data_IF_067195257852
#
_entry.id   IF_067195257852
#
_cell.length_a   1.000
_cell.length_b   1.000
_cell.length_c   1.000
_cell.angle_alpha   90.00
_cell.angle_beta   90.00
_cell.angle_gamma   90.00
#
_symmetry.space_group_name_H-M   'P 1'
#
loop_
_entity.id
_entity.type
_entity.pdbx_description
1 polymer ?
#
# COMPACT_ATOMS: atom_id res chain seq x y z
N UNK A 1 2.68 -14.84 4.32
CA UNK A 1 1.88 -14.65 3.28
C UNK A 1 1.94 -13.55 3.18
N UNK A 2 2.38 -13.14 1.67
CA UNK A 2 1.94 -11.28 0.85
C UNK A 2 0.97 -11.61 0.05
N UNK A 3 -0.19 -10.70 0.34
CA UNK A 3 -1.45 -10.52 -0.66
C UNK A 3 -1.70 -9.47 -1.15
N UNK A 4 -0.99 -9.48 -2.58
CA UNK A 4 -0.83 -8.41 -3.59
C UNK A 4 -2.50 -7.81 -3.94
N UNK A 5 -2.98 -6.87 -3.52
CA UNK A 5 -4.51 -6.40 -3.79
C UNK A 5 -4.43 -5.30 -4.85
N UNK A 6 -4.86 -5.16 -6.11
CA UNK A 6 -4.66 -4.32 -7.32
C UNK A 6 -5.63 -4.15 -8.39
N UNK A 7 -5.41 -2.91 -8.80
CA UNK A 7 -6.58 -2.65 -8.89
C UNK A 7 -7.47 -1.14 -9.30
N UNK A 8 -8.35 -0.82 -10.02
CA UNK A 8 -8.54 0.83 -10.42
C UNK A 8 -9.14 1.39 -8.99
N UNK A 9 -9.33 2.44 -8.53
CA UNK A 9 -10.21 3.43 -7.36
C UNK A 9 -11.19 2.28 -7.17
N UNK A 10 -12.26 2.64 -7.99
CA UNK A 10 -13.81 2.07 -7.65
C UNK A 10 -13.91 0.40 -7.90
N UNK A 11 -13.10 -0.45 -7.89
CA UNK A 11 -13.22 -1.94 -7.46
C UNK A 11 -13.42 -2.23 -6.26
N UNK A 12 -13.14 -1.75 -5.14
CA UNK A 12 -13.51 -2.30 -3.71
C UNK A 12 -12.51 -3.28 -3.36
N UNK A 13 -11.08 -2.76 -4.02
CA UNK A 13 -9.97 -3.22 -3.05
C UNK A 13 -10.15 -3.02 -1.81
N UNK A 14 -10.67 -2.46 -1.36
CA UNK A 14 -10.24 -1.88 0.49
C UNK A 14 -11.36 -2.58 1.08
N UNK A 15 -12.58 -2.75 0.60
CA UNK A 15 -13.19 -3.96 1.32
C UNK A 15 -12.46 -4.98 1.08
N UNK A 16 -12.57 -5.43 0.29
CA UNK A 16 -11.71 -6.77 0.12
C UNK A 16 -10.54 -7.17 0.98
N UNK A 17 -9.78 -6.01 1.03
CA UNK A 17 -8.96 -6.05 2.52
C UNK A 17 -9.42 -6.36 3.43
N UNK A 18 -10.51 -4.65 4.11
CA UNK A 18 -11.12 -4.89 4.87
C UNK A 18 -11.25 -6.43 5.53
N UNK A 19 -11.96 -7.24 4.67
CA UNK A 19 -12.87 -8.54 4.85
C UNK A 19 -11.63 -9.52 5.42
N UNK A 20 -10.26 -9.34 4.60
CA UNK A 20 -9.67 -10.08 4.57
C UNK A 20 -8.76 -10.27 6.27
N UNK A 21 -8.79 -9.16 6.57
CA UNK A 21 -8.02 -8.86 8.01
C UNK A 21 -9.09 -9.19 9.01
N UNK A 22 -10.67 -8.84 8.93
CA UNK A 22 -11.38 -9.56 9.92
C UNK A 22 -11.67 -11.17 9.89
N UNK A 23 -11.33 -11.46 8.52
CA UNK A 23 -11.26 -13.01 8.35
C UNK A 23 -10.40 -14.07 9.11
N UNK A 24 -9.09 -13.39 8.11
CA UNK A 24 -7.89 -14.31 8.46
C UNK A 24 -7.14 -13.55 9.66
N UNK A 25 -7.50 -12.63 10.37
CA UNK A 25 -6.46 -11.48 11.17
C UNK A 25 -4.81 -11.26 10.69
N UNK A 26 -4.70 -11.46 9.33
CA UNK A 26 -3.80 -10.84 8.76
C UNK A 26 -4.02 -9.08 8.57
N UNK A 27 -2.72 -8.32 9.02
CA UNK A 27 -2.40 -6.51 8.56
C UNK A 27 -2.84 -6.60 7.26
N UNK A 28 -3.57 -5.29 7.01
CA UNK A 28 -3.04 -4.67 5.43
C UNK A 28 -2.92 -3.44 5.53
N UNK A 29 -2.10 -2.90 4.28
CA UNK A 29 -1.53 -1.77 4.41
C UNK A 29 -2.26 -1.31 2.37
N UNK A 30 -2.62 -0.09 2.50
CA UNK A 30 -3.17 0.61 1.67
C UNK A 30 -2.03 1.91 0.95
N UNK A 31 -1.69 1.72 -0.11
CA UNK A 31 -0.79 2.50 -0.54
C UNK A 31 -1.37 3.78 -0.71
N UNK A 32 -2.99 3.95 -0.72
CA UNK A 32 -3.22 5.48 -0.71
C UNK A 32 -3.18 6.14 0.64
N UNK A 33 -3.57 5.37 1.35
CA UNK A 33 -3.14 5.87 2.86
C UNK A 33 -1.24 6.11 3.31
N UNK A 34 -0.41 5.19 2.75
CA UNK A 34 0.80 5.41 2.35
C UNK A 34 1.25 6.83 1.81
N UNK A 35 0.67 7.25 0.47
CA UNK A 35 1.08 8.42 -0.18
C UNK A 35 0.49 9.35 1.02
N UNK A 36 -0.86 9.52 1.11
CA UNK A 36 -1.63 10.63 1.85
C UNK A 36 -0.40 10.92 3.36
N UNK A 37 -0.03 9.95 3.88
CA UNK A 37 1.42 10.30 4.95
C UNK A 37 2.48 11.12 4.88
N UNK A 38 2.81 10.45 3.47
CA UNK A 38 4.13 11.32 2.80
C UNK A 38 3.95 12.71 2.28
N UNK A 39 2.63 12.94 1.83
CA UNK A 39 2.52 14.34 1.76
C UNK A 39 2.06 14.70 3.38
N UNK A 40 1.30 14.65 3.03
CA UNK A 40 0.99 15.32 5.01
C UNK A 40 1.99 15.42 5.77
N UNK A 41 3.30 14.71 5.40
CA UNK A 41 3.98 14.93 6.60
C UNK A 41 5.23 16.27 6.03
N UNK A 42 4.85 16.01 4.62
CA UNK A 42 5.69 17.45 3.96
C UNK A 42 7.43 17.09 3.76
N UNK A 43 7.79 15.65 3.94
CA UNK A 43 9.25 15.73 3.65
C UNK A 43 9.65 14.95 2.40
N UNK A 44 8.78 14.59 1.38
CA UNK A 44 9.01 14.23 0.04
C UNK A 44 8.80 15.26 -0.92
N UNK A 45 8.47 16.11 -0.75
CA UNK A 45 8.07 17.07 -1.78
C UNK A 45 6.40 16.72 -2.90
N UNK A 46 6.09 15.66 -2.31
CA UNK A 46 4.71 15.19 -3.46
C UNK A 46 3.97 15.79 -2.66
N UNK A 47 2.57 16.04 -3.78
CA UNK A 47 1.65 16.37 -3.16
C UNK A 47 0.46 15.54 -4.30
N UNK A 48 -1.13 16.62 -3.77
CA UNK A 48 -1.96 15.20 -4.48
C UNK A 48 -1.95 15.13 -6.04
N UNK A 49 -1.56 16.13 -6.40
CA UNK A 49 -1.26 16.98 -7.74
C UNK A 49 -0.24 16.15 -8.92
N UNK A 50 0.70 15.39 -7.99
CA UNK A 50 1.90 14.46 -8.69
C UNK A 50 1.30 13.70 -9.21
N UNK A 51 1.94 13.25 -10.89
CA UNK A 51 1.72 12.41 -11.52
C UNK A 51 1.69 11.26 -10.56
N UNK A 52 0.85 9.94 -11.31
CA UNK A 52 1.30 8.51 -11.01
C UNK A 52 2.60 7.71 -11.22
N UNK A 53 2.98 8.43 -12.51
CA UNK A 53 5.01 7.44 -12.44
C UNK A 53 5.34 8.17 -11.32
N UNK A 54 5.66 9.31 -10.89
CA UNK A 54 6.29 9.87 -9.64
C UNK A 54 5.47 9.58 -8.70
N UNK A 55 4.64 9.26 -8.11
CA UNK A 55 4.20 8.81 -7.33
C UNK A 55 4.69 7.35 -7.09
N UNK A 56 4.43 6.77 -8.05
CA UNK A 56 4.84 5.47 -8.28
C UNK A 56 6.43 5.09 -7.93
N UNK A 57 7.46 6.12 -8.39
CA UNK A 57 8.73 5.77 -8.08
C UNK A 57 9.13 6.29 -6.54
N UNK A 58 8.12 6.94 -5.94
CA UNK A 58 8.60 7.12 -4.28
C UNK A 58 8.25 6.38 -3.61
N UNK A 59 6.65 5.95 -4.07
CA UNK A 59 5.99 4.64 -3.03
C UNK A 59 6.28 3.47 -3.19
N UNK A 60 6.73 2.81 -4.26
CA UNK A 60 7.06 1.47 -4.46
C UNK A 60 8.06 1.16 -3.72
N UNK A 61 9.66 1.93 -3.99
CA UNK A 61 10.60 1.03 -2.98
C UNK A 61 10.16 1.20 -1.69
N UNK A 62 9.23 2.04 -1.14
CA UNK A 62 9.13 2.17 0.72
C UNK A 62 8.04 0.66 0.70
N UNK A 63 6.83 0.15 -0.40
CA UNK A 63 6.13 -1.02 -0.38
C UNK A 63 7.43 -2.25 -0.33
N UNK A 64 7.96 -2.21 -1.75
CA UNK A 64 9.15 -3.37 -1.43
C UNK A 64 9.80 -3.50 -0.31
N UNK A 65 10.20 -2.63 0.27
CA UNK A 65 11.14 -2.73 1.96
C UNK A 65 9.64 -2.96 2.76
N UNK A 66 9.00 -2.97 3.08
CA UNK A 66 7.80 -3.16 4.02
C UNK A 66 7.58 -4.62 3.69
N UNK A 67 7.71 -5.30 2.33
CA UNK A 67 7.11 -6.62 2.04
C UNK A 67 8.46 -7.40 2.53
N UNK A 68 9.29 -6.91 2.12
CA UNK A 68 10.72 -7.78 2.51
C UNK A 68 11.13 -7.85 3.70
N UNK A 69 10.80 -6.80 4.64
CA UNK A 69 11.03 -7.07 6.27
C UNK A 69 9.80 -8.21 7.16
N UNK A 70 8.96 -8.28 5.94
CA UNK A 70 7.77 -9.05 6.29
C UNK A 70 7.77 -10.40 5.98
N UNK A 71 8.66 -10.90 5.04
CA UNK A 71 9.14 -11.85 4.73
C UNK A 71 10.28 -12.42 5.70
N UNK A 72 11.14 -11.56 5.76
CA UNK A 72 12.13 -11.76 6.59
C UNK A 72 11.98 -11.82 8.33
N UNK A 73 10.74 -11.81 8.65
CA UNK A 73 9.91 -11.78 9.61
C UNK A 73 9.04 -13.05 10.01
N UNK A 74 9.33 -14.00 9.11
CA UNK A 74 7.97 -14.21 8.67
C UNK A 74 6.31 -13.99 9.04
N UNK A 75 6.00 -12.80 8.59
CA UNK A 75 5.46 -12.11 8.97
C UNK A 75 4.55 -12.03 7.45
N UNK A 76 2.63 -11.93 8.22
CA UNK A 76 1.68 -12.40 6.25
C UNK A 76 1.53 -10.77 6.68
N UNK A 77 1.45 -10.21 5.17
CA UNK A 77 0.83 -8.42 5.23
C UNK A 77 0.14 -8.83 3.98
N UNK A 78 -1.21 -8.02 3.38
CA UNK A 78 -2.23 -7.32 2.32
C UNK A 78 -1.64 -6.16 1.87
N UNK A 79 -1.36 -5.88 1.14
CA UNK A 79 -0.83 -4.67 0.17
C UNK A 79 -2.03 -4.25 -0.74
N UNK A 80 -2.66 -3.61 -0.84
CA UNK A 80 -3.59 -3.01 -1.73
C UNK A 80 -3.27 -1.82 -2.12
N UNK A 81 -3.47 -1.07 -3.29
CA UNK A 81 -3.67 -0.06 -4.17
C UNK A 81 -3.58 -0.44 -5.62
N UNK A 82 -3.82 1.34 -6.53
CA UNK A 82 -4.09 0.91 -7.58
C UNK A 82 -2.49 1.32 -8.29
N UNK A 83 -1.46 1.73 -7.90
CA UNK A 83 0.29 1.55 -7.78
C UNK A 83 0.82 -0.05 -8.13
N UNK A 84 0.10 -0.96 -8.16
CA UNK A 84 0.51 -2.43 -7.83
C UNK A 84 0.74 -2.44 -9.08
#
# INVERSE_FOLDING_TARGET
MIILIAGDTHTGKTNLAQKLLEHYKIPYVSIDHLKMGLIRSGNTGLTPESDDDTLTEKLWPVVREMIKTCIENNQSLIVEGCYI
#
